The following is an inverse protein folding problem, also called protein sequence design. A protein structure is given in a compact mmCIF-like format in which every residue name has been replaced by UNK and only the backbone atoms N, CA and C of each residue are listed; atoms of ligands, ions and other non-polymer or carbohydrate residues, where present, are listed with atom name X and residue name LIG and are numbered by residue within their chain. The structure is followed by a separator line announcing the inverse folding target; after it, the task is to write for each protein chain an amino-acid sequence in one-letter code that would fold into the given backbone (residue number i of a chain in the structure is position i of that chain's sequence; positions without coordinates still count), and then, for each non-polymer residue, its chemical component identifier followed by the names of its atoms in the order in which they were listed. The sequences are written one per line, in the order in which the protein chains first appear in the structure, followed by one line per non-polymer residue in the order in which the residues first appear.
data_IF_296705689122
#
_entry.id   IF_296705689122
#
_cell.length_a   1.000
_cell.length_b   1.000
_cell.length_c   1.000
_cell.angle_alpha   90.00
_cell.angle_beta   90.00
_cell.angle_gamma   90.00
#
_symmetry.space_group_name_H-M   'P 1'
#
loop_
_entity.id
_entity.type
_entity.pdbx_description
1 polymer ?
#
# COMPACT_ATOMS: atom_id res chain seq x y z
N UNK A 1 17.97 -4.78 10.46
CA UNK A 1 18.17 -3.28 9.79
C UNK A 1 18.65 -3.00 8.51
N UNK A 2 17.65 -2.50 7.84
CA UNK A 2 17.70 -1.92 6.78
C UNK A 2 18.48 -0.38 6.52
N UNK A 3 19.38 0.09 5.63
CA UNK A 3 20.07 0.67 5.53
C UNK A 3 20.08 1.74 4.18
N UNK A 4 20.27 2.60 3.78
CA UNK A 4 20.35 2.95 2.09
C UNK A 4 21.17 1.94 1.44
N UNK A 5 21.92 0.79 1.84
CA UNK A 5 22.88 0.74 0.72
C UNK A 5 22.27 -0.62 1.06
N UNK A 6 21.18 -1.36 1.56
CA UNK A 6 20.32 -2.45 1.47
C UNK A 6 19.87 -2.59 -0.14
N UNK A 7 19.65 -3.72 -0.41
CA UNK A 7 19.20 -4.18 -1.81
C UNK A 7 17.52 -3.16 -1.85
N UNK A 8 17.32 -3.06 -3.32
CA UNK A 8 15.98 -2.28 -3.53
C UNK A 8 15.55 -3.17 -5.11
N UNK A 9 14.03 -3.30 -4.83
CA UNK A 9 13.30 -3.55 -5.90
C UNK A 9 12.03 -3.00 -6.70
N UNK A 10 11.81 -3.41 -7.70
CA UNK A 10 11.25 -2.40 -8.22
C UNK A 10 9.52 -3.12 -8.20
N UNK A 11 10.28 -4.75 -7.99
CA UNK A 11 8.65 -5.55 -7.48
C UNK A 11 7.51 -5.81 -8.52
N UNK A 12 8.02 -5.23 -9.77
CA UNK A 12 7.10 -5.64 -11.07
C UNK A 12 7.46 -6.90 -11.53
N UNK A 13 6.92 -7.53 -11.04
CA UNK A 13 7.05 -9.26 -11.10
C UNK A 13 5.94 -9.63 -12.13
N UNK A 14 4.83 -8.85 -12.67
CA UNK A 14 3.76 -8.71 -13.45
C UNK A 14 3.10 -7.48 -14.20
N UNK A 15 4.98 -7.00 -14.33
CA UNK A 15 4.45 -6.14 -15.02
C UNK A 15 3.94 -4.44 -13.87
N UNK A 16 3.45 -3.45 -14.52
CA UNK A 16 3.07 -2.07 -13.79
C UNK A 16 1.68 -1.58 -14.03
N UNK A 17 0.75 -1.39 -13.14
CA UNK A 17 -0.71 -1.52 -13.29
C UNK A 17 -0.66 0.12 -13.19
N UNK A 18 -0.27 1.01 -12.03
CA UNK A 18 -0.44 2.59 -11.67
C UNK A 18 0.91 2.70 -11.18
N UNK A 19 1.43 4.29 -11.36
CA UNK A 19 0.76 5.15 -12.25
C UNK A 19 1.82 4.82 -13.55
N UNK A 20 1.21 4.93 -15.04
CA UNK A 20 1.65 4.78 -16.32
C UNK A 20 1.69 3.30 -16.47
N UNK A 21 0.54 2.59 -17.01
CA UNK A 21 0.73 0.97 -17.13
C UNK A 21 1.52 0.50 -17.96
N UNK A 22 1.93 -0.75 -17.15
CA UNK A 22 3.18 -0.89 -18.93
C UNK A 22 3.63 -2.61 -18.59
N UNK A 23 2.84 -3.18 -19.14
CA UNK A 23 2.74 -4.88 -18.91
C UNK A 23 4.23 -5.44 -19.44
N UNK A 24 4.87 -5.18 -20.01
CA UNK A 24 6.37 -5.56 -20.39
C UNK A 24 7.33 -5.39 -19.38
N UNK A 25 7.28 -4.54 -18.30
CA UNK A 25 8.14 -4.22 -17.31
C UNK A 25 8.41 -5.56 -16.56
N UNK A 26 9.44 -5.83 -16.10
CA UNK A 26 10.12 -7.28 -15.41
C UNK A 26 11.01 -6.51 -14.00
N UNK A 27 10.75 -7.39 -12.81
CA UNK A 27 11.25 -7.31 -11.86
C UNK A 27 12.87 -6.88 -11.52
N UNK A 28 13.02 -5.94 -11.09
CA UNK A 28 14.52 -5.59 -11.47
C UNK A 28 14.89 -5.88 -9.44
N UNK A 29 16.33 -6.56 -9.16
CA UNK A 29 16.75 -6.48 -7.60
C UNK A 29 17.99 -5.81 -8.13
N UNK A 30 18.37 -4.72 -6.79
CA UNK A 30 19.94 -4.12 -7.40
C UNK A 30 20.47 -4.10 -5.99
N UNK A 31 21.67 -3.92 -5.47
CA UNK A 31 22.36 -3.94 -4.31
C UNK A 31 22.45 -5.31 -3.54
N UNK A 32 22.75 -5.69 -4.48
CA UNK A 32 22.78 -7.52 -4.02
C UNK A 32 24.59 -7.58 -4.17
N UNK A 33 24.61 -8.08 -2.84
CA UNK A 33 26.55 -8.71 -2.76
C UNK A 33 26.45 -10.10 -2.20
N UNK A 34 27.52 -10.63 -1.89
CA UNK A 34 28.01 -12.30 -1.34
C UNK A 34 27.23 -12.06 -0.01
N UNK A 35 27.48 -10.91 0.91
CA UNK A 35 26.59 -10.71 1.91
C UNK A 35 24.95 -10.68 2.36
N UNK A 36 24.16 -10.72 0.93
CA UNK A 36 22.90 -10.67 0.97
C UNK A 36 22.26 -11.07 1.78
N UNK A 37 21.46 -11.54 2.57
CA UNK A 37 20.58 -12.52 2.82
C UNK A 37 19.20 -12.66 2.70
N UNK A 38 18.69 -13.65 2.23
CA UNK A 38 16.92 -13.86 1.98
C UNK A 38 16.23 -12.87 3.07
N UNK A 39 16.28 -12.22 3.61
CA UNK A 39 15.98 -11.20 4.80
C UNK A 39 16.00 -10.04 3.99
N UNK A 40 16.62 -9.36 3.82
CA UNK A 40 17.26 -8.63 2.64
C UNK A 40 16.71 -8.21 1.19
N UNK A 41 16.45 -9.95 0.91
CA UNK A 41 16.01 -9.50 -0.27
C UNK A 41 13.98 -9.62 -0.03
N UNK A 42 13.94 -10.29 0.91
CA UNK A 42 12.14 -10.28 0.88
C UNK A 42 11.96 -8.83 1.93
N UNK A 43 12.76 -7.70 2.64
CA UNK A 43 12.50 -6.65 2.81
C UNK A 43 12.13 -6.08 1.36
N UNK A 44 13.26 -5.91 0.26
CA UNK A 44 13.46 -5.27 -0.56
C UNK A 44 12.37 -5.18 -1.86
N UNK A 45 11.42 -6.98 -1.60
CA UNK A 45 10.27 -7.19 -2.62
C UNK A 45 9.28 -6.10 -1.71
N UNK A 46 9.07 -6.45 -0.46
CA UNK A 46 8.23 -5.73 0.69
C UNK A 46 7.76 -4.11 0.30
N UNK A 47 9.06 -3.65 0.39
CA UNK A 47 9.32 -2.01 0.19
C UNK A 47 9.11 -1.89 -1.09
N UNK A 48 8.89 -2.65 -2.13
CA UNK A 48 8.25 -2.04 -3.56
C UNK A 48 7.20 -2.23 -3.55
N UNK A 49 6.41 -3.17 -2.54
CA UNK A 49 4.92 -3.18 -2.97
C UNK A 49 4.45 -1.60 -2.14
N UNK A 50 5.00 -1.19 -0.72
CA UNK A 50 4.86 -0.18 -0.44
C UNK A 50 5.29 1.00 -1.05
N UNK A 51 6.41 0.99 -2.39
CA UNK A 51 6.45 2.15 -3.08
C UNK A 51 5.49 2.53 -4.26
N UNK A 52 5.47 1.48 -4.81
CA UNK A 52 4.35 0.84 -6.00
C UNK A 52 3.18 1.74 -5.12
N UNK A 53 2.70 1.42 -4.15
CA UNK A 53 1.39 2.35 -3.44
C UNK A 53 1.41 3.86 -3.51
N UNK A 54 3.03 4.09 -2.79
CA UNK A 54 2.83 5.43 -2.60
C UNK A 54 3.39 6.41 -4.09
N UNK A 55 3.38 5.57 -4.90
CA UNK A 55 3.45 5.85 -6.58
C UNK A 55 2.36 6.27 -6.44
N UNK A 56 1.42 5.21 -6.53
CA UNK A 56 -0.11 5.59 -6.69
C UNK A 56 -0.62 6.64 -6.27
N UNK A 57 -0.37 6.78 -4.72
CA UNK A 57 -0.98 7.72 -3.97
C UNK A 57 -0.36 8.93 -4.56
N UNK A 58 1.00 9.25 -4.71
CA UNK A 58 1.67 10.94 -5.27
C UNK A 58 0.82 10.98 -6.22
N UNK A 59 0.65 10.03 -7.29
CA UNK A 59 -0.01 10.51 -8.90
C UNK A 59 -1.56 10.68 -8.39
N UNK A 60 -1.91 10.26 -7.70
CA UNK A 60 -3.26 11.35 -7.32
C UNK A 60 -3.60 12.05 -6.61
N UNK A 61 -2.85 12.59 -5.43
CA UNK A 61 -2.92 13.75 -5.03
C UNK A 61 -1.81 14.63 -5.62
N UNK A 62 -0.95 14.49 -6.44
CA UNK A 62 -0.32 15.54 -7.66
C UNK A 62 -1.48 16.04 -8.41
N UNK A 63 -3.06 14.98 -8.83
CA UNK A 63 -3.75 15.04 -10.06
C UNK A 63 -4.73 16.22 -8.82
N UNK A 64 -4.74 16.19 -7.73
CA UNK A 64 -5.91 17.19 -6.85
C UNK A 64 -6.50 16.20 -6.17
N UNK A 65 -6.67 15.25 -5.88
CA UNK A 65 -7.17 14.68 -4.98
C UNK A 65 -6.68 14.22 -3.55
N UNK A 66 -7.31 14.60 -2.81
CA UNK A 66 -7.25 14.99 -1.16
C UNK A 66 -7.16 13.62 -0.46
N UNK A 67 -6.10 12.98 -0.17
CA UNK A 67 -5.67 12.23 0.87
C UNK A 67 -5.79 11.66 2.42
N UNK A 68 -6.39 11.58 2.81
CA UNK A 68 -6.51 11.97 4.33
C UNK A 68 -6.42 11.25 5.36
N UNK A 69 -6.79 9.72 5.01
CA UNK A 69 -6.10 8.76 5.58
C UNK A 69 -6.43 7.50 4.47
N UNK A 70 -5.81 6.34 4.92
CA UNK A 70 -5.58 4.57 4.19
C UNK A 70 -6.52 3.73 4.96
N UNK A 71 -7.40 3.37 4.14
CA UNK A 71 -7.89 2.19 4.53
C UNK A 71 -7.52 0.69 4.24
N UNK A 72 -6.93 -0.17 5.03
CA UNK A 72 -6.68 -0.90 4.73
C UNK A 72 -7.71 -2.08 4.84
N UNK A 73 -7.68 -3.59 3.51
CA UNK A 73 -9.01 -4.47 3.47
C UNK A 73 -8.31 -5.55 2.62
N UNK A 74 -8.70 -7.05 3.20
CA UNK A 74 -8.05 -7.93 2.32
C UNK A 74 -7.18 -8.71 3.44
N UNK A 75 -6.70 -10.11 2.79
CA UNK A 75 -5.75 -10.50 3.65
C UNK A 75 -4.69 -10.16 4.13
N UNK A 76 -3.59 -9.47 3.10
CA UNK A 76 -2.27 -8.61 4.18
C UNK A 76 -2.70 -8.06 5.21
N UNK A 77 -3.62 -7.11 4.85
CA UNK A 77 -3.75 -6.24 6.53
C UNK A 77 -3.71 -7.05 7.41
N UNK A 78 -4.41 -8.31 7.96
CA UNK A 78 -4.24 -9.17 8.85
C UNK A 78 -3.25 -9.52 9.27
N UNK A 79 -2.95 -10.50 7.91
CA UNK A 79 -1.67 -11.74 7.84
C UNK A 79 -0.38 -10.77 7.93
N UNK A 80 -0.38 -9.63 7.70
CA UNK A 80 1.39 -8.93 7.53
C UNK A 80 1.26 -7.44 8.19
N UNK A 81 1.20 -7.71 9.63
CA UNK A 81 1.87 -6.11 10.67
C UNK A 81 3.09 -5.66 10.06
N UNK A 82 3.71 -6.16 9.87
CA UNK A 82 4.95 -5.58 9.11
C UNK A 82 4.99 -4.89 7.61
N UNK A 83 3.98 -5.57 6.46
CA UNK A 83 3.90 -5.11 5.22
C UNK A 83 3.38 -3.21 5.63
N UNK A 84 1.97 -3.45 6.81
CA UNK A 84 0.84 -2.25 6.70
C UNK A 84 2.08 -1.35 7.89
N UNK A 85 2.72 -1.76 8.76
CA UNK A 85 3.41 -0.42 9.23
C UNK A 85 4.41 0.06 8.23
N UNK A 86 4.97 -0.80 7.30
CA UNK A 86 6.06 -0.55 6.11
C UNK A 86 5.40 0.64 5.16
N UNK A 87 3.86 0.30 5.00
CA UNK A 87 3.14 0.98 3.79
C UNK A 87 2.73 2.17 4.32
N UNK A 88 2.61 2.47 6.11
CA UNK A 88 1.86 3.55 6.66
C UNK A 88 3.26 4.41 6.61
N UNK A 89 4.48 4.14 6.99
CA UNK A 89 5.82 4.90 7.04
C UNK A 89 6.29 5.08 6.32
N UNK A 90 6.40 4.93 4.75
CA UNK A 90 6.76 4.88 3.59
C UNK A 90 5.61 6.06 2.72
N UNK A 91 4.45 5.77 3.18
CA UNK A 91 3.31 7.08 2.68
C UNK A 91 3.08 7.85 3.85
N UNK A 92 3.82 8.16 5.02
CA UNK A 92 3.21 9.23 6.37
C UNK A 92 1.54 9.48 6.13
N UNK A 93 1.49 8.33 5.79
CA UNK A 93 -0.39 8.07 6.42
C UNK A 93 -1.13 7.08 7.34
N UNK A 94 -1.65 7.46 8.12
CA UNK A 94 -2.50 6.54 8.79
C UNK A 94 -2.76 5.47 8.03
N UNK A 95 -3.09 3.78 8.67
CA UNK A 95 -3.20 2.87 7.60
C UNK A 95 -4.38 2.71 8.85
N UNK A 96 -5.74 2.19 8.79
CA UNK A 96 -7.27 1.80 9.85
C UNK A 96 -6.97 0.13 8.74
N UNK A 97 -7.38 -0.49 9.44
CA UNK A 97 -7.53 -2.13 9.26
C UNK A 97 -9.23 -1.87 9.61
N UNK A 98 -10.33 -2.64 8.64
CA UNK A 98 -11.56 -2.53 9.19
C UNK A 98 -11.61 -4.55 9.72
N UNK A 99 -12.52 -4.18 10.19
CA UNK A 99 -13.22 -5.73 10.87
C UNK A 99 -14.04 -6.42 9.66
N UNK A 100 -13.61 -6.66 8.45
CA UNK A 100 -14.49 -6.98 7.61
C UNK A 100 -13.86 -8.15 6.96
N UNK A 101 -14.06 -9.36 7.06
CA UNK A 101 -13.50 -10.48 6.15
C UNK A 101 -13.77 -10.86 5.09
N UNK A 102 -15.12 -9.85 4.75
CA UNK A 102 -16.08 -10.29 3.45
C UNK A 102 -16.23 -8.70 2.88
N UNK A 103 -15.21 -8.00 2.84
CA UNK A 103 -15.74 -6.54 2.36
C UNK A 103 -15.95 -6.16 1.23
N UNK A 104 -15.84 -7.32 0.45
CA UNK A 104 -16.30 -7.12 -1.16
C UNK A 104 -18.19 -7.37 -0.88
N UNK A 105 -18.26 -8.51 -0.35
CA UNK A 105 -19.99 -8.98 -0.01
C UNK A 105 -20.63 -8.03 1.02
N UNK A 106 -19.65 -7.17 1.94
CA UNK A 106 -20.23 -6.59 3.00
C UNK A 106 -21.33 -4.98 1.66
N UNK A 107 -19.83 -4.29 0.86
CA UNK A 107 -19.90 -3.42 0.24
C UNK A 107 -21.18 -3.82 -0.70
N UNK A 108 -21.63 -4.92 -1.41
CA UNK A 108 -22.58 -5.47 -2.23
C UNK A 108 -24.07 -5.39 -1.37
N UNK A 109 -23.93 -5.51 0.11
CA UNK A 109 -24.83 -5.34 0.92
C UNK A 109 -25.27 -3.85 1.13
N UNK A 110 -24.47 -3.34 1.55
CA UNK A 110 -24.51 -1.49 1.66
C UNK A 110 -25.54 -1.19 0.24
N UNK A 111 -25.20 -1.68 -1.27
CA UNK A 111 -25.51 -1.08 -2.04
C UNK A 111 -27.38 -1.83 -2.13
N UNK A 112 -27.31 -3.11 -1.81
CA UNK A 112 -28.38 -3.71 -2.45
C UNK A 112 -29.85 -3.04 -0.58
N UNK A 113 -29.12 -2.87 0.24
CA UNK A 113 -30.14 -2.11 1.42
C UNK A 113 -30.69 -0.83 0.83
N UNK A 114 -29.67 0.33 0.28
CA UNK A 114 -29.89 1.25 0.10
C UNK A 114 -30.99 1.11 -1.34
N UNK A 115 -31.16 0.35 -2.34
CA UNK A 115 -32.17 -0.09 -3.42
C UNK A 115 -33.36 -1.18 -3.08
N UNK A 116 -33.11 -1.11 -1.80
CA UNK A 116 -34.45 -1.97 -1.14
C UNK A 116 -35.26 -1.33 -0.38
N UNK A 117 -34.35 0.13 -0.15
CA UNK A 117 -35.38 1.25 0.71
C UNK A 117 -34.92 1.32 2.35
N UNK A 118 -33.89 0.48 2.88
CA UNK A 118 -33.69 -0.03 4.25
C UNK A 118 -32.86 1.41 4.82
N UNK A 119 -32.15 1.93 3.49
CA UNK A 119 -31.49 3.15 3.94
C UNK A 119 -31.72 4.33 3.12
N UNK A 120 -31.37 5.43 3.36
CA UNK A 120 -31.94 6.39 2.32
C UNK A 120 -30.85 6.88 1.86
N UNK A 121 -29.62 6.55 1.70
CA UNK A 121 -28.76 6.57 0.74
C UNK A 121 -27.60 5.71 1.33
N UNK A 122 -26.34 5.59 0.27
CA UNK A 122 -25.21 4.57 0.60
C UNK A 122 -24.15 5.08 1.86
N UNK A 123 -24.07 6.67 2.12
CA UNK A 123 -23.85 6.92 3.32
C UNK A 123 -24.39 6.58 4.53
N UNK A 124 -25.76 6.16 4.76
CA UNK A 124 -26.31 6.18 5.55
C UNK A 124 -26.02 4.60 5.65
N UNK A 125 -26.30 4.12 5.19
CA UNK A 125 -26.08 2.42 5.03
C UNK A 125 -24.31 2.08 5.59
N UNK A 126 -23.07 2.55 4.94
CA UNK A 126 -22.10 2.61 5.20
C UNK A 126 -21.84 2.29 7.15
N UNK A 127 -22.58 3.53 7.40
CA UNK A 127 -22.69 3.93 8.76
C UNK A 127 -22.71 3.09 9.71
N UNK A 128 -23.99 2.36 9.18
CA UNK A 128 -24.92 1.46 9.65
C UNK A 128 -24.79 0.20 10.19
N UNK A 129 -23.91 -0.09 8.11
CA UNK A 129 -23.40 -1.70 8.21
C UNK A 129 -21.95 -1.63 8.19
N UNK A 130 -21.48 -1.18 8.03
CA UNK A 130 -20.02 -1.01 8.30
C UNK A 130 -19.27 -1.11 9.71
N UNK A 131 -18.38 -2.13 9.81
CA UNK A 131 -17.23 -2.30 10.85
C UNK A 131 -16.72 -1.16 11.13
N UNK A 132 -16.39 -1.14 12.60
CA UNK A 132 -15.33 -0.21 13.16
C UNK A 132 -13.60 -0.42 12.59
N UNK A 133 -12.83 0.53 12.82
CA UNK A 133 -11.41 -0.11 12.53
C UNK A 133 -11.07 -0.87 13.33
N UNK A 134 -10.07 -2.11 13.65
CA UNK A 134 -10.06 -2.80 14.57
C UNK A 134 -8.67 -2.95 14.71
N UNK A 135 -8.03 -1.93 13.73
CA UNK A 135 -6.15 -2.39 13.96
C UNK A 135 -5.60 -0.63 13.10
N UNK A 136 -4.64 0.15 13.70
CA UNK A 136 -4.03 1.23 13.22
C UNK A 136 -2.65 1.25 13.16
N UNK A 137 -2.14 1.98 11.97
CA UNK A 137 -0.73 1.72 12.15
C UNK A 137 -0.70 2.83 11.85
N UNK A 138 0.48 3.84 12.51
CA UNK A 138 1.39 4.91 12.82
C UNK A 138 1.94 5.21 12.31
N UNK A 139 2.47 6.53 11.10
CA UNK A 139 3.43 6.34 10.68
C UNK A 139 4.75 6.78 11.54
N UNK A 140 5.92 6.44 11.83
CA UNK A 140 7.15 6.93 12.20
C UNK A 140 7.61 7.97 11.12
N UNK A 141 7.63 9.51 11.97
CA UNK A 141 8.13 10.42 10.96
C UNK A 141 10.37 9.78 10.74
N UNK A 142 10.55 8.87 11.51
CA UNK A 142 12.36 8.85 11.34
C UNK A 142 12.39 8.05 10.33
N UNK A 143 11.79 6.86 9.75
CA UNK A 143 11.56 5.60 9.33
C UNK A 143 11.00 6.38 7.74
N UNK A 144 10.20 7.22 7.81
CA UNK A 144 9.88 7.88 6.47
C UNK A 144 11.08 8.69 6.04
N UNK A 145 11.69 9.13 6.28
CA UNK A 145 12.96 10.22 6.41
C UNK A 145 13.80 9.17 5.19
N UNK A 146 14.13 8.24 5.56
CA UNK A 146 14.69 6.89 5.13
C UNK A 146 14.65 5.96 4.08
N UNK A 147 13.20 5.87 4.23
CA UNK A 147 12.45 5.86 3.11
C UNK A 147 11.81 6.39 1.96
N UNK A 148 12.05 7.37 2.34
CA UNK A 148 11.66 8.46 1.36
C UNK A 148 13.06 8.83 0.29
N UNK A 149 13.94 8.80 1.23
CA UNK A 149 15.51 8.68 0.23
C UNK A 149 15.55 7.11 -0.61
N UNK A 150 14.74 5.97 0.37
CA UNK A 150 15.02 5.26 -0.69
C UNK A 150 13.62 5.10 -1.56
N UNK A 151 12.75 5.70 -1.64
CA UNK A 151 11.86 5.67 -2.55
C UNK A 151 12.05 6.19 -3.86
N UNK A 152 13.38 7.15 -3.34
CA UNK A 152 13.57 8.26 -4.74
C UNK A 152 15.01 7.38 -6.02
N UNK A 153 15.38 6.31 -4.83
CA UNK A 153 15.95 5.12 -5.81
C UNK A 153 15.15 4.22 -6.23
N UNK A 154 14.04 3.88 -5.83
CA UNK A 154 13.29 2.97 -6.27
C UNK A 154 12.76 4.07 -7.78
N UNK A 155 12.71 4.79 -7.79
CA UNK A 155 11.81 6.17 -8.87
C UNK A 155 12.55 5.91 -10.03
N UNK A 156 13.45 5.65 -10.06
CA UNK A 156 15.06 5.91 -10.81
C UNK A 156 14.84 4.52 -10.99
N UNK A 157 14.79 3.48 -10.72
CA UNK A 157 14.83 2.40 -11.03
C UNK A 157 13.81 1.67 -11.75
N UNK A 158 12.81 2.43 -11.23
CA UNK A 158 11.17 2.33 -12.03
C UNK A 158 11.12 3.26 -13.76
N UNK A 159 11.96 3.98 -14.13
CA UNK A 159 12.41 4.17 -15.54
C UNK A 159 13.76 3.15 -16.17
N UNK A 160 13.96 2.19 -15.95
CA UNK A 160 14.60 1.25 -16.36
C UNK A 160 13.59 0.59 -17.34
N UNK A 161 13.85 0.20 -18.28
CA UNK A 161 13.01 -0.75 -19.15
C UNK A 161 13.42 -2.65 -18.46
#
# INVERSE_FOLDING_TARGET
NISLSSPISTGYLNGRRSPAPDSSLTCTITGLTLGTSTAEIYYALAESAAFGAKAAIDHLMNNGVLIERLVAIGGIAFKSPFIMQLMADANMKKIEVLDCKQSCALGAAVNASVVAGLYPDVPAAQKALCPPSVLSYIPSPERHEMLERRYQKYLELSKLK
#
